data_IF_915672460229
#
_entry.id   IF_915672460229
#
_cell.length_a   1.000
_cell.length_b   1.000
_cell.length_c   1.000
_cell.angle_alpha   90.00
_cell.angle_beta   90.00
_cell.angle_gamma   90.00
#
_symmetry.space_group_name_H-M   'P 1'
#
loop_
_entity.id
_entity.type
_entity.pdbx_description
1 polymer ?
#
# COMPACT_ATOMS: atom_id res chain seq x y z
N UNK A 1 11.50 9.52 -34.64
CA UNK A 1 11.65 10.20 -33.06
C UNK A 1 10.46 9.47 -32.36
N UNK A 2 10.75 8.71 -31.42
CA UNK A 2 9.63 7.74 -30.96
C UNK A 2 9.03 8.12 -30.18
N UNK A 3 7.99 9.13 -30.50
CA UNK A 3 7.09 9.67 -29.56
C UNK A 3 5.63 8.55 -28.82
N UNK A 4 5.99 7.40 -29.47
CA UNK A 4 5.13 6.36 -28.67
C UNK A 4 5.35 5.62 -27.98
N UNK A 5 7.06 5.32 -27.53
CA UNK A 5 7.09 4.45 -26.47
C UNK A 5 7.57 5.34 -25.15
N UNK A 6 7.11 7.04 -24.92
CA UNK A 6 7.61 7.56 -23.85
C UNK A 6 6.04 7.51 -22.93
N UNK A 7 4.61 7.59 -24.21
CA UNK A 7 3.77 7.68 -23.69
C UNK A 7 3.46 6.75 -22.47
N UNK A 8 3.35 5.28 -23.17
CA UNK A 8 3.35 3.74 -22.59
C UNK A 8 4.61 3.47 -21.01
N UNK A 9 5.68 4.39 -21.06
CA UNK A 9 6.83 4.30 -19.94
C UNK A 9 5.86 5.31 -18.87
N UNK A 10 5.36 6.59 -18.92
CA UNK A 10 5.18 7.46 -18.14
C UNK A 10 3.48 6.83 -17.45
N UNK A 11 2.42 6.28 -18.20
CA UNK A 11 1.30 5.44 -17.57
C UNK A 11 1.63 4.45 -16.70
N UNK A 12 2.78 3.41 -16.79
CA UNK A 12 3.71 2.91 -16.15
C UNK A 12 4.14 3.55 -14.87
N UNK A 13 4.83 4.57 -15.20
CA UNK A 13 5.19 5.17 -13.96
C UNK A 13 3.97 5.97 -12.27
N UNK A 14 3.00 6.17 -13.41
CA UNK A 14 1.48 6.95 -12.81
C UNK A 14 1.17 5.87 -12.06
N UNK A 15 0.69 4.25 -13.05
CA UNK A 15 0.40 3.20 -12.07
C UNK A 15 0.79 2.17 -11.22
N UNK A 16 2.76 2.54 -10.86
CA UNK A 16 3.92 2.49 -10.29
C UNK A 16 3.74 2.96 -8.84
N UNK A 17 3.19 4.64 -8.59
CA UNK A 17 3.52 5.50 -7.99
C UNK A 17 2.19 5.21 -7.17
N UNK A 18 0.71 5.08 -7.70
CA UNK A 18 -0.74 4.45 -7.51
C UNK A 18 -0.48 3.63 -6.77
N UNK A 19 -0.14 2.26 -6.71
CA UNK A 19 0.52 1.48 -6.26
C UNK A 19 1.21 0.93 -5.06
N UNK A 20 2.39 2.11 -5.25
CA UNK A 20 3.08 2.30 -3.92
C UNK A 20 2.23 2.64 -2.88
N UNK A 21 1.45 4.06 -3.27
CA UNK A 21 0.50 5.04 -2.19
C UNK A 21 -0.43 3.76 -1.73
N UNK A 22 -1.03 3.18 -2.34
CA UNK A 22 -2.26 2.22 -1.77
C UNK A 22 -1.71 0.65 -0.95
N UNK A 23 0.07 0.41 -1.24
CA UNK A 23 0.49 -0.16 -0.29
C UNK A 23 0.98 -0.02 1.15
N UNK A 24 1.54 1.82 0.54
CA UNK A 24 1.81 2.50 2.13
C UNK A 24 0.54 2.52 2.93
N UNK A 25 -1.04 2.95 2.42
CA UNK A 25 -1.85 2.84 3.56
C UNK A 25 -2.31 1.25 3.93
N UNK A 26 -2.15 0.52 3.24
CA UNK A 26 -2.39 -0.66 3.43
C UNK A 26 -1.45 -1.18 4.95
N UNK A 27 -0.16 -0.70 4.07
CA UNK A 27 0.81 -0.65 5.94
C UNK A 27 -0.08 -0.19 7.14
N UNK A 28 -0.22 1.25 6.83
CA UNK A 28 -0.91 1.72 7.76
C UNK A 28 -2.37 1.48 8.59
N UNK A 29 -2.91 0.87 7.70
CA UNK A 29 -4.04 -0.17 8.22
C UNK A 29 -3.89 -1.25 8.58
N UNK A 30 -2.74 -2.06 8.84
CA UNK A 30 -2.25 -3.07 9.28
C UNK A 30 -1.27 -2.33 10.57
N UNK A 31 -1.22 -1.35 10.79
CA UNK A 31 -0.67 -0.51 11.92
C UNK A 31 -1.68 -0.66 12.94
N UNK A 32 -2.86 0.07 12.40
CA UNK A 32 -3.83 0.03 13.35
C UNK A 32 -4.18 -0.97 13.93
N UNK A 33 -4.47 -2.39 12.88
CA UNK A 33 -5.42 -3.54 12.88
C UNK A 33 -4.71 -4.13 14.36
N UNK A 34 -3.42 -4.27 13.73
CA UNK A 34 -2.40 -5.03 14.81
C UNK A 34 -2.00 -4.01 16.10
N UNK A 35 -2.40 -2.80 15.98
CA UNK A 35 -2.15 -2.32 16.98
C UNK A 35 -0.49 -1.74 17.43
N UNK A 36 0.32 -1.80 16.13
CA UNK A 36 1.55 -2.00 16.11
C UNK A 36 1.92 -0.59 17.25
N UNK A 37 3.34 -0.68 18.11
CA UNK A 37 3.74 0.37 18.40
C UNK A 37 4.01 1.89 18.01
N UNK A 38 3.91 2.80 18.16
CA UNK A 38 4.07 4.03 17.61
C UNK A 38 5.78 4.09 17.04
N UNK A 39 5.21 5.08 15.71
CA UNK A 39 6.83 4.65 14.62
C UNK A 39 6.89 3.45 13.96
N UNK A 40 5.90 2.60 13.48
CA UNK A 40 5.85 1.41 12.87
C UNK A 40 4.40 1.57 12.00
N UNK A 41 4.60 2.22 10.83
CA UNK A 41 3.48 2.55 9.96
C UNK A 41 3.87 2.18 8.48
N UNK A 42 3.05 2.34 7.33
CA UNK A 42 3.43 2.23 6.09
C UNK A 42 4.08 0.40 6.05
N UNK A 43 5.43 1.09 4.95
CA UNK A 43 6.09 -0.49 4.58
C UNK A 43 6.85 -0.99 6.29
N UNK A 44 7.13 -0.10 7.11
CA UNK A 44 7.35 -1.17 8.06
C UNK A 44 6.77 -1.95 9.14
N UNK A 45 5.09 -1.67 8.48
CA UNK A 45 4.09 -2.38 9.12
C UNK A 45 3.72 -3.55 8.19
N UNK A 46 4.13 -3.31 7.17
CA UNK A 46 4.15 -4.33 6.08
C UNK A 46 5.11 -5.50 6.58
N UNK A 47 6.33 -5.50 6.26
CA UNK A 47 7.51 -5.81 6.23
C UNK A 47 7.32 -6.78 7.70
N UNK A 48 6.67 -6.33 8.83
CA UNK A 48 6.63 -6.89 10.22
C UNK A 48 5.06 -8.08 9.75
N UNK A 49 3.89 -7.37 9.38
CA UNK A 49 3.24 -8.04 8.85
C UNK A 49 3.56 -9.65 7.90
N UNK A 50 4.24 -9.15 6.88
CA UNK A 50 4.57 -10.69 6.38
C UNK A 50 5.64 -11.12 7.16
N UNK A 51 6.66 -11.08 7.94
CA UNK A 51 7.08 -11.50 8.47
C UNK A 51 6.17 -12.58 10.04
N UNK A 52 5.39 -11.93 10.27
CA UNK A 52 4.25 -12.82 11.69
C UNK A 52 3.44 -13.96 10.91
N UNK A 53 3.04 -13.39 9.08
CA UNK A 53 2.03 -14.44 8.62
C UNK A 53 3.02 -15.52 8.03
N UNK A 54 4.26 -15.51 7.36
CA UNK A 54 4.83 -16.30 6.07
C UNK A 54 6.11 -16.38 7.06
N UNK A 55 6.40 -16.44 7.98
CA UNK A 55 7.37 -16.50 9.26
C UNK A 55 9.23 -16.22 8.41
N UNK A 56 8.87 -15.57 7.74
CA UNK A 56 10.09 -14.70 6.80
C UNK A 56 11.18 -13.55 7.74
N UNK A 57 12.34 -13.37 7.70
CA UNK A 57 13.41 -12.47 8.29
C UNK A 57 12.56 -11.24 7.57
N UNK A 58 12.57 -10.24 8.79
CA UNK A 58 13.10 -8.54 8.41
C UNK A 58 13.74 -8.14 6.98
N UNK A 59 15.28 -9.23 7.09
CA UNK A 59 16.01 -8.59 6.26
C UNK A 59 15.37 -9.43 4.92
N UNK A 60 14.83 -10.45 4.71
CA UNK A 60 14.33 -11.15 3.44
C UNK A 60 12.85 -10.48 2.75
N UNK A 61 12.06 -9.72 4.11
CA UNK A 61 10.96 -8.92 3.57
C UNK A 61 11.34 -7.43 3.04
N UNK A 62 12.38 -6.78 3.46
CA UNK A 62 13.20 -5.80 2.85
C UNK A 62 14.11 -5.37 2.10
N UNK A 63 14.72 -6.98 1.59
CA UNK A 63 15.48 -7.38 0.08
C UNK A 63 14.64 -7.43 -1.12
N UNK A 64 13.31 -7.74 -0.83
CA UNK A 64 12.29 -7.96 -2.01
C UNK A 64 11.72 -6.76 -2.50
N UNK A 65 11.74 -6.63 -4.01
CA UNK A 65 11.66 -6.10 -4.53
C UNK A 65 9.95 -5.55 -4.21
N UNK A 66 9.12 -3.92 -4.39
CA UNK A 66 7.94 -3.46 -4.04
C UNK A 66 7.10 -4.01 -4.95
N UNK A 67 7.27 -4.84 -6.57
CA UNK A 67 6.37 -5.73 -6.99
C UNK A 67 6.08 -7.12 -6.44
N UNK A 68 7.62 -7.55 -5.81
CA UNK A 68 7.45 -8.92 -4.90
C UNK A 68 6.46 -9.02 -3.93
N UNK A 69 6.65 -7.97 -3.06
CA UNK A 69 5.86 -7.26 -2.39
C UNK A 69 4.07 -7.20 -2.27
N UNK A 70 4.00 -6.61 -3.62
CA UNK A 70 2.90 -6.73 -3.99
C UNK A 70 2.15 -7.84 -4.50
N UNK A 71 2.85 -8.59 -5.21
CA UNK A 71 2.44 -9.76 -5.85
C UNK A 71 1.73 -10.75 -4.44
N UNK A 72 2.77 -10.97 -3.16
CA UNK A 72 2.82 -11.49 -2.15
C UNK A 72 1.43 -11.19 -1.25
N UNK A 73 1.17 -9.83 -1.58
CA UNK A 73 -0.23 -9.38 -0.44
C UNK A 73 -1.34 -8.87 -1.47
N UNK A 74 -0.82 -9.10 -3.11
CA UNK A 74 -2.41 -9.32 -3.65
C UNK A 74 -3.97 -10.09 -3.24
N UNK A 75 -3.63 -10.88 -2.81
CA UNK A 75 -4.98 -11.23 -2.52
C UNK A 75 -5.35 -10.64 -1.02
N UNK A 76 -4.65 -10.17 -0.16
CA UNK A 76 -4.88 -9.28 1.07
C UNK A 76 -5.43 -8.12 0.66
N UNK A 77 -4.70 -7.84 -0.40
CA UNK A 77 -5.14 -6.25 -1.05
C UNK A 77 -6.15 -6.11 -2.06
N UNK A 78 -6.82 -7.34 -2.28
CA UNK A 78 -8.11 -7.76 -2.98
C UNK A 78 -9.04 -7.57 -2.15
N UNK A 79 -9.15 -8.20 -0.86
CA UNK A 79 -10.33 -8.27 0.23
C UNK A 79 -10.22 -7.16 1.25
N UNK A 80 -9.05 -6.19 1.19
CA UNK A 80 -8.99 -4.83 1.36
C UNK A 80 -9.52 -4.09 0.38
N UNK A 81 -10.40 -3.25 0.77
CA UNK A 81 -10.64 -2.30 -0.08
C UNK A 81 -9.91 -0.83 0.84
N UNK A 82 -9.49 0.55 0.07
CA UNK A 82 -9.08 1.45 0.72
C UNK A 82 -10.53 2.38 1.13
N UNK A 83 -10.12 2.46 2.66
CA UNK A 83 -11.23 3.18 3.41
C UNK A 83 -11.28 4.55 2.62
N UNK A 84 -12.16 4.05 1.81
CA UNK A 84 -13.20 5.71 0.82
C UNK A 84 -12.74 6.79 1.98
N UNK A 85 -12.53 7.24 1.54
CA UNK A 85 -11.64 8.81 2.21
C UNK A 85 -13.67 9.26 2.25
N UNK A 86 -14.22 8.92 3.53
CA UNK A 86 -15.94 9.92 3.98
C UNK A 86 -15.43 10.73 3.33
N UNK A 87 -15.72 11.10 2.09
CA UNK A 87 -16.91 12.32 1.98
C UNK A 87 -17.51 12.67 3.25
N UNK A 88 -17.28 13.46 4.47
CA UNK A 88 -17.77 13.65 5.46
C UNK A 88 -18.99 14.88 4.58
N UNK A 89 -19.88 14.43 4.20
CA UNK A 89 -20.96 15.04 3.74
C UNK A 89 -21.63 15.82 5.04
N UNK A 90 -20.58 16.71 5.12
CA UNK A 90 -21.68 17.45 6.66
C UNK A 90 -22.99 18.11 5.80
N UNK A 91 -23.77 17.68 6.97
CA UNK A 91 -25.35 17.67 6.45
C UNK A 91 -25.88 19.36 7.33
N UNK A 92 -24.67 19.62 7.31
CA UNK A 92 -25.18 20.85 8.56
C UNK A 92 -24.64 22.60 7.67
N UNK A 93 -25.17 22.71 6.65
CA UNK A 93 -25.51 24.52 6.79
C UNK A 93 -26.46 24.72 5.36
N UNK A 94 -27.75 24.74 5.61
CA UNK A 94 -29.01 25.55 5.07
C UNK A 94 -29.31 26.13 6.62
N UNK A 95 -29.51 27.04 6.66
CA UNK A 95 -30.05 28.24 8.30
C UNK A 95 -31.64 27.78 7.98
#
# INVERSE_FOLDING_TARGET
MNREKDSSRQELHYVTADLNYNLECFGDHLAVEYSLPNGIDGFDAIYLYMCRKYRWTIQQCRAMEMSDIRLVLATEMRDWTLPKETVDGNPDLDS
#
